data_IF_042502393652
#
_entry.id   IF_042502393652
#
_cell.length_a   1.000
_cell.length_b   1.000
_cell.length_c   1.000
_cell.angle_alpha   90.00
_cell.angle_beta   90.00
_cell.angle_gamma   90.00
#
_symmetry.space_group_name_H-M   'P 1'
#
loop_
_entity.id
_entity.type
_entity.pdbx_description
1 polymer ?
#
# COMPACT_ATOMS: atom_id res chain seq x y z
N UNK A 1 14.32 12.23 -19.50
CA UNK A 1 13.76 10.85 -19.25
C UNK A 1 12.45 11.19 -19.76
N UNK A 2 11.68 10.83 -21.26
CA UNK A 2 10.26 10.64 -21.46
C UNK A 2 9.28 10.07 -21.15
N UNK A 3 8.09 10.71 -21.22
CA UNK A 3 6.66 9.71 -20.72
C UNK A 3 6.33 8.59 -21.50
N UNK A 4 6.52 7.47 -20.92
CA UNK A 4 6.04 6.06 -21.37
C UNK A 4 4.45 6.46 -22.26
N UNK A 5 4.00 7.14 -23.10
CA UNK A 5 3.11 7.02 -23.74
C UNK A 5 2.44 5.46 -24.26
N UNK A 6 1.42 4.95 -23.64
CA UNK A 6 0.92 3.78 -24.08
C UNK A 6 0.28 3.41 -25.61
N UNK A 7 0.54 2.93 -26.75
CA UNK A 7 0.53 2.28 -27.59
C UNK A 7 -1.05 1.91 -27.41
N UNK A 8 -2.38 2.24 -27.88
CA UNK A 8 -3.41 1.37 -27.64
C UNK A 8 -3.52 0.66 -28.79
N UNK A 9 -3.56 -0.73 -29.28
CA UNK A 9 -4.37 -1.70 -29.76
C UNK A 9 -3.80 -2.98 -29.45
N UNK A 10 -5.10 -3.65 -28.85
CA UNK A 10 -6.00 -4.97 -28.42
C UNK A 10 -7.08 -4.81 -27.94
N UNK A 11 -8.08 -5.57 -28.30
CA UNK A 11 -9.58 -5.93 -27.50
C UNK A 11 -9.87 -5.94 -26.21
N UNK A 12 -9.37 -5.68 -25.13
CA UNK A 12 -9.21 -5.81 -23.73
C UNK A 12 -10.19 -4.67 -23.20
N UNK A 13 -10.93 -5.29 -22.46
CA UNK A 13 -11.96 -3.76 -21.96
C UNK A 13 -11.29 -2.74 -21.49
N UNK A 14 -11.43 -1.00 -22.13
CA UNK A 14 -10.58 0.02 -21.82
C UNK A 14 -10.89 0.28 -20.51
N UNK A 15 -10.44 0.79 -19.53
CA UNK A 15 -10.89 1.25 -18.05
C UNK A 15 -9.58 2.01 -18.31
N UNK A 16 -10.08 3.49 -18.82
CA UNK A 16 -9.55 4.90 -17.90
C UNK A 16 -9.45 5.09 -17.04
N UNK A 17 -8.16 5.09 -16.22
CA UNK A 17 -8.09 5.97 -14.84
C UNK A 17 -8.88 7.28 -14.68
N UNK A 18 -10.14 7.36 -14.22
CA UNK A 18 -10.84 8.57 -14.50
C UNK A 18 -9.96 9.13 -12.84
N UNK A 19 -10.40 10.66 -13.16
CA UNK A 19 -10.08 11.29 -11.55
C UNK A 19 -10.83 11.00 -10.42
N UNK A 20 -10.47 10.65 -9.60
CA UNK A 20 -11.06 10.61 -8.29
C UNK A 20 -12.04 11.69 -7.86
N UNK A 21 -12.91 11.66 -7.16
CA UNK A 21 -13.41 13.24 -6.64
C UNK A 21 -12.85 13.42 -5.41
N UNK A 22 -13.27 14.63 -4.69
CA UNK A 22 -12.70 15.38 -3.62
C UNK A 22 -12.61 13.85 -2.47
N UNK A 23 -11.48 13.91 -1.91
CA UNK A 23 -11.29 13.09 -1.26
C UNK A 23 -12.17 13.30 0.96
N UNK A 24 -13.12 12.01 1.13
CA UNK A 24 -13.34 12.25 2.11
C UNK A 24 -12.55 11.18 2.95
N UNK A 25 -12.08 11.94 4.16
CA UNK A 25 -11.54 10.42 5.47
C UNK A 25 -12.15 10.21 5.88
N UNK A 26 -12.35 8.83 6.04
CA UNK A 26 -13.43 7.92 6.58
C UNK A 26 -13.43 8.20 8.19
N UNK A 27 -14.44 8.05 8.87
CA UNK A 27 -14.98 8.99 10.41
C UNK A 27 -14.48 7.66 11.39
N UNK A 28 -13.48 7.11 10.90
CA UNK A 28 -13.07 5.82 11.84
C UNK A 28 -11.82 6.57 12.63
N UNK A 29 -11.57 7.90 12.68
CA UNK A 29 -10.36 8.50 13.19
C UNK A 29 -11.28 8.14 14.88
N UNK A 30 -10.11 7.93 15.71
CA UNK A 30 -10.57 7.20 17.25
C UNK A 30 -9.83 8.72 17.82
N UNK A 31 -10.95 9.50 18.13
CA UNK A 31 -10.81 10.75 19.52
C UNK A 31 -10.84 9.93 20.86
N UNK A 32 -9.49 9.25 21.16
CA UNK A 32 -9.38 8.55 22.32
C UNK A 32 -8.94 9.59 23.33
N UNK A 33 -9.56 9.38 24.74
CA UNK A 33 -8.60 10.80 26.19
C UNK A 33 -7.50 9.42 26.10
N UNK A 34 -6.27 10.29 26.26
CA UNK A 34 -4.73 9.66 26.51
C UNK A 34 -5.03 9.19 27.76
N UNK A 35 -4.15 8.05 28.19
CA UNK A 35 -3.60 8.43 29.85
C UNK A 35 -3.01 9.12 30.60
N UNK A 36 -2.94 9.57 31.82
CA UNK A 36 -2.12 10.55 32.23
C UNK A 36 -0.38 10.70 31.74
N UNK A 37 0.10 11.71 31.50
CA UNK A 37 1.42 12.31 30.84
C UNK A 37 2.77 11.59 31.43
N UNK A 38 2.89 10.55 31.11
CA UNK A 38 4.61 10.36 31.31
C UNK A 38 4.92 11.70 30.18
N UNK A 39 6.47 12.69 30.68
CA UNK A 39 7.26 13.65 30.13
C UNK A 39 6.97 13.64 28.83
N UNK A 40 5.81 14.14 28.04
CA UNK A 40 5.97 13.67 26.02
C UNK A 40 6.83 14.43 25.66
N UNK A 41 8.03 14.42 24.33
CA UNK A 41 8.56 14.74 24.22
C UNK A 41 8.15 14.76 22.70
N UNK A 42 8.19 16.17 22.16
CA UNK A 42 7.11 16.74 21.11
C UNK A 42 8.16 16.86 20.77
N UNK A 43 8.66 16.59 19.20
CA UNK A 43 9.65 16.74 18.28
C UNK A 43 8.97 17.49 16.77
N UNK A 44 10.03 18.22 16.53
CA UNK A 44 9.97 18.49 14.85
C UNK A 44 10.14 17.51 14.15
N UNK A 45 8.97 17.36 12.75
CA UNK A 45 9.39 16.79 11.89
C UNK A 45 8.88 17.31 10.31
N UNK A 46 9.55 16.94 9.41
CA UNK A 46 8.98 17.24 8.27
C UNK A 46 8.31 16.30 7.45
N UNK A 47 6.94 16.70 7.42
CA UNK A 47 5.83 15.42 6.86
C UNK A 47 5.63 15.26 5.31
N UNK A 48 6.26 14.62 4.50
CA UNK A 48 6.00 14.37 3.37
C UNK A 48 5.18 13.57 2.70
N UNK A 49 4.02 14.36 1.81
CA UNK A 49 3.15 13.39 0.98
C UNK A 49 3.42 12.94 -0.37
N UNK A 50 2.93 11.98 -0.91
CA UNK A 50 2.88 11.58 -2.31
C UNK A 50 1.21 12.02 -2.87
N UNK A 51 1.46 12.51 -3.86
CA UNK A 51 0.20 12.70 -4.73
C UNK A 51 0.73 11.69 -6.13
N UNK A 52 -0.12 10.57 -5.97
CA UNK A 52 -0.15 9.03 -7.20
C UNK A 52 -0.45 9.89 -7.77
N UNK A 53 -1.33 11.01 -8.40
CA UNK A 53 -2.02 10.95 -9.47
C UNK A 53 -1.40 12.25 -10.27
N UNK A 54 -0.43 13.18 -9.24
CA UNK A 54 0.12 14.48 -10.13
C UNK A 54 1.61 13.57 -10.11
N UNK A 55 2.07 12.52 -9.44
CA UNK A 55 3.46 11.64 -9.55
C UNK A 55 4.25 13.03 -8.95
N UNK A 56 3.52 14.05 -7.37
CA UNK A 56 4.25 14.64 -6.98
C UNK A 56 4.39 14.69 -5.60
N UNK A 57 5.71 15.35 -4.97
CA UNK A 57 5.75 15.28 -3.81
C UNK A 57 5.31 16.70 -2.68
N UNK A 58 4.82 16.70 -2.02
CA UNK A 58 4.24 18.06 -0.83
C UNK A 58 5.01 17.39 0.26
N UNK A 59 5.22 18.59 1.11
CA UNK A 59 5.96 18.57 2.28
C UNK A 59 5.34 19.74 3.54
N UNK A 60 5.29 19.48 4.78
CA UNK A 60 4.71 20.38 6.12
C UNK A 60 5.39 20.05 6.81
N UNK A 61 5.96 20.99 7.73
CA UNK A 61 5.95 21.01 9.03
C UNK A 61 5.04 20.77 9.95
N UNK A 62 5.22 19.53 10.89
CA UNK A 62 4.79 18.63 11.73
C UNK A 62 5.19 18.54 13.15
N UNK A 63 4.60 18.61 14.05
CA UNK A 63 5.29 18.29 15.43
C UNK A 63 4.79 16.96 16.20
N UNK A 64 5.08 15.58 16.45
CA UNK A 64 4.68 14.69 16.36
C UNK A 64 5.24 13.95 17.99
N UNK A 65 5.15 13.03 18.86
CA UNK A 65 5.12 12.60 20.21
C UNK A 65 5.36 11.23 19.61
N UNK A 66 6.57 10.30 19.42
CA UNK A 66 6.64 9.12 18.91
C UNK A 66 7.38 8.39 20.41
N UNK A 67 6.28 6.83 20.79
CA UNK A 67 7.23 6.29 21.79
C UNK A 67 8.35 5.27 21.37
N UNK A 68 9.35 5.42 22.27
CA UNK A 68 10.73 5.33 22.53
C UNK A 68 10.62 3.44 22.01
N UNK A 69 9.63 2.93 22.62
CA UNK A 69 9.61 1.47 22.86
C UNK A 69 8.03 1.14 21.14
N UNK A 70 8.77 -0.10 20.65
CA UNK A 70 7.84 -0.28 19.47
C UNK A 70 6.75 -1.19 20.56
N UNK A 71 5.62 -1.33 20.13
CA UNK A 71 4.11 -1.92 20.43
C UNK A 71 4.48 -3.47 19.47
N UNK A 72 5.35 -3.36 18.12
CA UNK A 72 5.20 -4.62 17.14
C UNK A 72 6.58 -3.89 16.85
N UNK A 73 6.72 -5.45 15.81
CA UNK A 73 7.92 -5.88 15.28
C UNK A 73 7.89 -7.10 14.26
N UNK A 74 7.91 -6.20 13.14
CA UNK A 74 8.03 -7.15 11.66
C UNK A 74 9.57 -7.89 11.64
N UNK A 75 9.77 -8.66 9.97
CA UNK A 75 10.93 -8.77 9.98
C UNK A 75 12.32 -7.57 9.20
N UNK A 76 11.29 -6.57 8.76
CA UNK A 76 12.06 -5.29 8.08
C UNK A 76 11.84 -4.32 9.07
N UNK A 77 10.51 -4.25 9.82
CA UNK A 77 10.65 -2.52 10.22
C UNK A 77 10.14 -2.87 12.01
N UNK A 78 10.26 -2.09 12.53
CA UNK A 78 9.45 -1.55 13.89
C UNK A 78 8.53 -0.65 14.11
N UNK A 79 7.82 -0.78 14.46
CA UNK A 79 6.09 -0.18 14.47
C UNK A 79 5.96 0.54 15.57
N UNK A 80 5.51 1.60 16.17
CA UNK A 80 5.93 2.46 17.34
C UNK A 80 4.31 3.48 16.98
N UNK A 81 3.78 3.53 18.45
CA UNK A 81 2.86 4.54 18.76
C UNK A 81 3.37 6.21 18.36
N UNK A 82 2.15 6.60 17.74
CA UNK A 82 2.54 8.24 16.96
C UNK A 82 1.70 9.05 17.38
N UNK A 83 1.76 9.97 17.77
CA UNK A 83 0.64 11.17 17.87
C UNK A 83 1.33 12.34 16.80
N UNK A 84 0.43 12.89 16.36
CA UNK A 84 0.54 14.00 15.46
C UNK A 84 0.00 15.05 16.01
N UNK A 85 0.39 16.40 16.45
CA UNK A 85 0.09 17.29 17.32
C UNK A 85 0.08 18.56 16.46
N UNK A 86 -1.45 18.95 16.25
CA UNK A 86 -2.03 19.86 15.86
C UNK A 86 -1.67 21.49 16.12
N UNK A 87 -1.75 22.82 15.24
CA UNK A 87 -1.61 24.02 16.34
C UNK A 87 -2.83 24.12 17.24
N UNK A 88 -3.84 23.97 17.15
CA UNK A 88 -4.86 24.23 17.65
C UNK A 88 -5.04 23.15 18.97
N UNK A 89 -3.69 22.24 19.43
CA UNK A 89 -3.40 21.38 20.19
C UNK A 89 -4.64 19.92 20.05
N UNK A 90 -5.43 19.83 19.11
CA UNK A 90 -5.23 18.50 18.46
C UNK A 90 -4.64 17.48 18.38
N UNK A 91 -4.75 15.96 18.83
CA UNK A 91 -4.10 15.23 18.38
C UNK A 91 -4.75 13.87 17.93
N UNK A 92 -3.58 13.19 17.19
CA UNK A 92 -4.09 12.55 16.09
C UNK A 92 -3.38 11.36 15.87
N UNK A 93 -3.96 9.78 16.31
CA UNK A 93 -2.86 8.95 16.63
C UNK A 93 -2.72 8.24 15.42
N UNK A 94 -1.26 7.87 15.02
CA UNK A 94 -0.56 7.16 13.88
C UNK A 94 0.21 6.26 14.46
N UNK A 95 1.06 5.72 13.42
CA UNK A 95 2.14 4.52 13.98
C UNK A 95 3.26 5.06 13.07
N UNK A 96 4.33 5.45 13.67
CA UNK A 96 5.63 5.53 13.10
C UNK A 96 6.36 3.90 12.76
N UNK A 97 6.96 3.97 11.80
CA UNK A 97 7.61 2.36 11.29
C UNK A 97 9.38 2.95 11.16
N UNK A 98 10.23 2.39 11.74
CA UNK A 98 11.23 2.45 11.19
C UNK A 98 12.02 1.47 11.08
N UNK A 99 13.55 1.56 9.78
CA UNK A 99 13.90 0.03 9.49
C UNK A 99 14.79 -0.54 10.63
N UNK A 100 14.88 -1.83 10.34
CA UNK A 100 15.67 -2.58 11.40
C UNK A 100 16.85 -2.74 10.41
N UNK A 101 17.11 -2.55 9.06
CA UNK A 101 17.93 -2.49 8.33
C UNK A 101 18.85 -1.24 7.67
N UNK A 102 19.84 -1.56 7.03
CA UNK A 102 20.38 -0.04 6.24
C UNK A 102 19.58 -0.23 4.79
N UNK A 103 18.58 1.07 4.42
CA UNK A 103 18.75 1.26 3.48
C UNK A 103 19.13 3.09 3.03
N UNK A 104 18.41 3.18 1.56
CA UNK A 104 18.47 3.85 1.31
C UNK A 104 17.04 4.81 1.61
N UNK A 105 17.42 6.34 1.96
CA UNK A 105 16.32 7.39 2.01
C UNK A 105 15.63 7.06 0.57
N UNK A 106 15.85 6.57 -0.79
CA UNK A 106 15.36 6.68 -1.63
C UNK A 106 14.05 5.27 -1.73
N UNK A 107 14.92 4.21 -1.00
CA UNK A 107 13.80 3.21 -0.65
C UNK A 107 12.94 3.51 0.46
N UNK A 108 12.83 3.95 1.60
CA UNK A 108 12.02 4.63 2.42
C UNK A 108 11.02 5.83 1.40
N UNK A 109 10.99 6.52 0.10
CA UNK A 109 10.34 6.95 -0.09
C UNK A 109 9.30 6.30 -1.18
N UNK A 110 10.24 4.99 -1.77
CA UNK A 110 9.47 4.23 -2.55
C UNK A 110 8.36 3.30 -1.79
N UNK A 111 8.63 2.85 -0.52
CA UNK A 111 8.08 2.23 0.24
C UNK A 111 6.52 3.19 0.34
N UNK A 112 6.75 4.49 1.04
CA UNK A 112 5.53 4.99 1.33
C UNK A 112 4.59 5.17 -0.49
N UNK A 113 5.59 5.56 -1.26
CA UNK A 113 4.47 5.74 -2.20
C UNK A 113 3.20 4.26 -2.68
N UNK A 114 4.54 3.09 -2.41
CA UNK A 114 3.49 1.64 -2.58
C UNK A 114 1.90 2.15 -2.43
N UNK A 115 2.00 2.46 -1.25
CA UNK A 115 0.24 2.38 -0.33
C UNK A 115 -0.51 3.35 -0.94
N UNK A 116 0.09 4.51 -1.59
CA UNK A 116 -0.90 5.22 -2.31
C UNK A 116 -1.10 4.90 -3.64
N UNK A 117 -0.10 4.30 -4.55
CA UNK A 117 0.03 3.56 -5.87
C UNK A 117 -1.54 2.68 -5.88
N UNK A 118 -1.09 2.14 -5.05
CA UNK A 118 -2.36 0.47 -4.21
C UNK A 118 -3.52 1.56 -3.94
N UNK A 119 -3.70 2.66 -3.46
CA UNK A 119 -4.83 2.94 -3.40
C UNK A 119 -6.07 3.61 -4.54
N UNK A 120 -5.15 4.12 -5.83
CA UNK A 120 -5.33 3.96 -6.94
C UNK A 120 -6.15 2.72 -7.83
N UNK A 121 -5.69 1.76 -7.39
CA UNK A 121 -6.08 0.46 -7.99
C UNK A 121 -7.40 0.07 -6.89
N UNK A 122 -7.27 0.60 -5.80
CA UNK A 122 -8.47 0.06 -4.57
C UNK A 122 -9.58 1.25 -5.38
N UNK A 123 -9.51 2.12 -5.87
CA UNK A 123 -10.49 3.27 -6.19
C UNK A 123 -11.07 2.72 -7.59
N UNK A 124 -10.43 1.82 -8.47
CA UNK A 124 -10.66 1.69 -9.77
C UNK A 124 -11.38 -0.04 -9.35
N UNK A 125 -10.80 -0.53 -8.58
CA UNK A 125 -12.18 -2.21 -7.99
C UNK A 125 -12.97 -2.05 -7.37
N UNK A 126 -12.93 -0.77 -6.88
CA UNK A 126 -14.11 -0.30 -6.20
C UNK A 126 -15.25 0.23 -7.43
N UNK A 127 -14.94 0.47 -8.11
CA UNK A 127 -15.63 0.81 -9.38
C UNK A 127 -16.82 -0.23 -9.68
N UNK A 128 -15.79 -1.48 -10.20
CA UNK A 128 -16.02 -2.45 -10.72
C UNK A 128 -16.55 -3.94 -10.24
N UNK A 129 -16.25 -4.00 -8.95
CA UNK A 129 -15.87 -5.45 -8.49
C UNK A 129 -17.45 -5.46 -8.01
N UNK A 130 -18.34 -4.62 -7.65
CA UNK A 130 -19.69 -5.07 -7.37
C UNK A 130 -19.39 -5.24 -5.73
N UNK A 131 -18.68 -4.88 -5.01
CA UNK A 131 -18.54 -5.08 -3.67
C UNK A 131 -19.13 -4.10 -2.97
N UNK A 132 -20.38 -4.13 -1.98
CA UNK A 132 -20.76 -3.43 -1.07
C UNK A 132 -19.52 -2.81 0.08
N UNK A 133 -19.00 -3.58 0.72
CA UNK A 133 -17.90 -2.59 1.30
C UNK A 133 -16.78 -2.59 0.34
N UNK A 134 -16.41 -1.39 0.41
CA UNK A 134 -15.18 -0.39 -0.52
C UNK A 134 -13.75 -0.70 0.22
N UNK A 135 -13.06 -1.39 -0.55
CA UNK A 135 -11.52 -1.47 0.04
C UNK A 135 -10.94 -0.20 -0.07
N UNK A 136 -10.11 0.25 0.87
CA UNK A 136 -9.27 1.39 0.90
C UNK A 136 -7.11 1.02 1.56
N UNK A 137 -6.58 1.41 0.78
CA UNK A 137 -5.50 1.57 1.40
C UNK A 137 -4.86 3.16 2.35
N UNK A 138 -4.39 2.83 3.82
CA UNK A 138 -4.35 3.51 4.57
C UNK A 138 -3.28 4.63 4.22
N UNK A 139 -3.20 5.88 3.96
CA UNK A 139 -2.48 7.10 3.51
C UNK A 139 -1.03 6.33 4.38
N UNK A 140 0.21 6.71 3.68
CA UNK A 140 1.06 6.47 4.13
C UNK A 140 2.22 7.91 3.97
N UNK A 141 2.84 8.81 4.50
CA UNK A 141 3.52 10.02 4.47
C UNK A 141 5.33 9.11 4.97
N UNK A 142 6.43 9.78 4.40
CA UNK A 142 7.55 9.86 4.73
C UNK A 142 7.74 11.18 5.93
N UNK A 143 8.19 10.54 7.35
CA UNK A 143 8.76 11.85 8.16
C UNK A 143 10.24 12.32 8.10
N UNK A 144 10.75 13.50 7.93
CA UNK A 144 12.04 13.55 8.36
C UNK A 144 12.19 14.16 10.10
N UNK A 145 12.37 13.26 10.83
CA UNK A 145 12.41 13.69 12.41
C UNK A 145 14.07 14.56 12.24
N UNK A 146 13.65 15.62 12.52
CA UNK A 146 14.84 17.34 12.68
C UNK A 146 15.53 16.67 14.20
N UNK A 147 14.77 16.45 14.98
CA UNK A 147 15.33 16.39 16.69
C UNK A 147 16.02 15.16 16.66
N UNK A 148 16.05 14.08 15.51
CA UNK A 148 16.74 12.95 15.60
C UNK A 148 17.73 12.54 14.59
N UNK A 149 18.11 14.11 14.31
CA UNK A 149 19.65 14.27 13.12
C UNK A 149 18.98 13.89 12.08
N UNK A 150 17.81 14.27 11.46
CA UNK A 150 17.31 14.06 10.00
C UNK A 150 16.85 12.35 10.11
N UNK A 151 16.42 11.71 10.90
CA UNK A 151 16.35 10.37 11.07
C UNK A 151 15.02 10.02 10.02
N UNK A 152 14.97 9.12 8.90
CA UNK A 152 13.50 8.96 8.17
C UNK A 152 12.57 8.06 9.01
N UNK A 153 11.08 8.09 8.66
CA UNK A 153 10.60 6.88 9.34
C UNK A 153 8.95 6.90 8.35
N UNK A 154 8.64 6.15 7.65
CA UNK A 154 7.15 5.84 7.27
C UNK A 154 6.19 5.97 8.03
N UNK A 155 5.08 7.11 8.52
CA UNK A 155 3.80 6.88 9.27
C UNK A 155 2.83 6.63 8.47
N UNK A 156 1.45 6.19 9.45
CA UNK A 156 0.15 6.06 8.51
C UNK A 156 -0.48 5.97 10.38
N UNK A 157 -1.49 6.07 9.66
CA UNK A 157 -3.21 6.49 10.85
C UNK A 157 -3.02 5.25 11.33
N UNK A 158 -3.69 4.89 12.44
CA UNK A 158 -3.91 3.67 13.84
C UNK A 158 -5.41 3.05 12.68
N UNK A 159 -4.79 1.81 13.05
CA UNK A 159 -5.91 0.76 12.71
C UNK A 159 -6.01 0.19 13.61
N UNK A 160 -7.20 -0.15 14.22
CA UNK A 160 -8.10 -0.49 15.27
C UNK A 160 -8.98 -1.80 14.97
N UNK A 161 -8.63 -2.91 15.70
CA UNK A 161 -9.36 -3.99 14.91
C UNK A 161 -8.53 -5.37 14.75
N UNK A 162 -8.91 -6.11 14.63
CA UNK A 162 -8.40 -7.34 13.94
C UNK A 162 -7.54 -7.29 12.83
N UNK A 163 -6.07 -7.39 13.01
CA UNK A 163 -4.97 -7.31 12.03
C UNK A 163 -4.78 -8.53 11.01
N UNK A 164 -5.13 -8.73 10.18
CA UNK A 164 -4.64 -9.97 9.05
C UNK A 164 -4.49 -9.84 8.17
N UNK A 165 -2.86 -10.89 7.88
CA UNK A 165 -2.58 -10.78 6.67
C UNK A 165 -2.82 -11.67 5.42
N UNK A 166 -3.55 -11.23 4.55
CA UNK A 166 -4.47 -12.26 3.29
C UNK A 166 -3.87 -13.05 2.68
N UNK A 167 -2.71 -12.39 2.16
CA UNK A 167 -1.35 -12.95 0.97
C UNK A 167 -0.84 -12.48 1.35
N UNK A 168 0.63 -12.66 0.54
CA UNK A 168 1.50 -12.43 0.47
C UNK A 168 2.53 -12.14 -1.14
N UNK A 169 3.51 -11.57 -0.77
CA UNK A 169 4.26 -11.17 -1.93
C UNK A 169 5.25 -12.65 -2.54
N UNK A 170 5.33 -13.61 -1.79
CA UNK A 170 5.57 -14.78 -2.17
C UNK A 170 4.43 -16.12 -2.67
N UNK A 171 3.60 -15.71 -3.07
CA UNK A 171 2.51 -16.49 -3.19
C UNK A 171 1.91 -17.38 -2.20
N UNK A 172 1.95 -17.10 -1.32
CA UNK A 172 1.13 -17.54 0.26
C UNK A 172 -0.53 -16.78 -0.30
N UNK A 173 -1.37 -17.38 0.00
CA UNK A 173 -2.66 -17.07 0.08
C UNK A 173 -3.19 -17.76 1.68
N UNK A 174 -3.14 -16.70 2.57
CA UNK A 174 -3.24 -16.98 3.94
C UNK A 174 -4.88 -17.29 4.93
N UNK A 175 -5.72 -16.65 3.92
CA UNK A 175 -7.34 -16.15 4.03
C UNK A 175 -8.16 -16.45 2.96
N UNK A 176 -9.36 -17.34 3.22
CA UNK A 176 -10.69 -17.58 2.44
C UNK A 176 -10.74 -16.56 2.14
N UNK A 177 -10.99 -15.12 2.00
CA UNK A 177 -11.29 -13.78 2.12
C UNK A 177 -11.45 -13.85 0.41
N UNK A 178 -12.76 -13.40 -0.44
CA UNK A 178 -12.35 -13.34 -1.30
C UNK A 178 -11.72 -11.69 -2.53
N UNK A 179 -12.65 -11.05 -1.22
CA UNK A 179 -12.08 -9.50 -1.58
C UNK A 179 -10.86 -9.77 -1.87
N UNK A 180 -9.88 -9.61 -1.05
CA UNK A 180 -7.83 -9.48 -0.91
C UNK A 180 -7.85 -9.96 -2.52
N UNK A 181 -7.97 -11.48 -2.45
CA UNK A 181 -7.16 -12.19 -3.51
C UNK A 181 -8.01 -11.64 -4.87
N UNK A 182 -9.47 -11.19 -4.75
CA UNK A 182 -9.70 -10.83 -6.44
C UNK A 182 -9.27 -9.37 -6.71
N UNK A 183 -9.15 -8.60 -5.68
CA UNK A 183 -8.09 -7.34 -5.61
C UNK A 183 -6.70 -7.57 -6.59
N UNK A 184 -6.01 -8.47 -6.01
CA UNK A 184 -4.86 -8.48 -6.10
C UNK A 184 -4.53 -9.49 -7.51
N UNK A 185 -5.46 -9.64 -8.41
CA UNK A 185 -6.02 -10.53 -9.18
C UNK A 185 -6.15 -9.38 -10.23
N UNK A 186 -7.54 -8.74 -9.92
CA UNK A 186 -7.64 -7.57 -10.78
C UNK A 186 -6.58 -6.32 -10.83
N UNK A 187 -5.99 -6.44 -9.97
CA UNK A 187 -4.19 -5.13 -10.39
C UNK A 187 -3.53 -6.18 -11.66
N UNK A 188 -3.45 -7.07 -11.64
CA UNK A 188 -2.45 -7.85 -12.76
C UNK A 188 -3.30 -7.45 -14.43
N UNK A 189 -4.96 -7.85 -14.22
CA UNK A 189 -5.45 -7.51 -15.35
C UNK A 189 -5.61 -6.32 -16.20
N UNK A 190 -6.20 -5.41 -14.78
CA UNK A 190 -6.21 -3.94 -15.18
C UNK A 190 -5.06 -3.22 -15.65
N UNK A 191 -4.15 -3.58 -14.62
CA UNK A 191 -3.00 -2.93 -15.15
C UNK A 191 -2.29 -3.23 -16.62
N UNK A 192 -2.88 -4.01 -17.47
CA UNK A 192 -2.39 -5.01 -18.44
C UNK A 192 -1.06 -5.80 -18.50
N UNK A 193 -0.67 -6.06 -17.21
CA UNK A 193 -0.12 -7.00 -17.19
C UNK A 193 1.42 -6.89 -16.84
N UNK A 194 1.16 -5.29 -16.10
CA UNK A 194 2.13 -4.71 -15.24
C UNK A 194 2.69 -4.52 -14.49
N UNK A 195 1.74 -4.66 -13.04
CA UNK A 195 2.08 -4.47 -12.05
C UNK A 195 0.95 -5.70 -11.46
N UNK A 196 1.17 -5.96 -10.26
CA UNK A 196 0.06 -6.93 -9.48
C UNK A 196 0.88 -6.53 -7.84
N UNK A 197 -0.46 -5.98 -7.21
CA UNK A 197 -0.71 -5.48 -6.23
C UNK A 197 -0.74 -6.54 -5.00
N UNK A 198 -0.03 -6.87 -3.94
CA UNK A 198 -0.05 -8.51 -2.86
C UNK A 198 0.13 -7.56 -1.68
N UNK A 199 0.81 -8.80 -1.13
CA UNK A 199 0.81 -8.66 0.47
C UNK A 199 -0.10 -7.71 1.14
N UNK A 200 -1.57 -7.93 0.76
CA UNK A 200 -2.92 -7.24 1.47
C UNK A 200 -3.05 -7.80 2.77
N UNK A 201 -2.64 -6.41 3.40
CA UNK A 201 -3.10 -6.79 5.06
C UNK A 201 -3.77 -5.67 5.95
N UNK A 202 -4.03 -5.69 6.80
CA UNK A 202 -5.40 -4.73 7.60
C UNK A 202 -6.12 -5.17 8.28
N UNK A 203 -7.07 -4.32 8.82
CA UNK A 203 -8.09 -4.63 9.23
C UNK A 203 -10.00 -4.04 8.60
N UNK A 204 -10.44 -5.56 8.51
CA UNK A 204 -11.57 -5.20 7.68
C UNK A 204 -11.13 -5.20 6.03
N UNK A 205 -11.30 -4.29 5.68
CA UNK A 205 -11.24 -3.86 3.87
C UNK A 205 -10.61 -2.57 4.22
N UNK A 206 -10.17 -1.92 5.19
CA UNK A 206 -8.56 -1.24 5.28
C UNK A 206 -7.34 -1.99 5.09
N UNK A 207 -6.45 -1.45 3.98
CA UNK A 207 -5.41 -2.16 4.02
C UNK A 207 -3.94 -1.48 4.57
N UNK A 208 -2.70 -1.60 4.65
CA UNK A 208 -1.81 -0.99 4.31
C UNK A 208 -0.37 -1.89 4.40
N UNK A 209 0.61 -1.26 4.12
CA UNK A 209 2.21 -2.27 3.67
C UNK A 209 1.84 -2.68 2.60
N UNK A 210 1.45 -2.97 1.67
CA UNK A 210 1.34 -3.22 0.14
C UNK A 210 2.76 -3.41 -0.16
N UNK A 211 2.91 -4.94 -0.89
CA UNK A 211 3.73 -4.51 -2.17
C UNK A 211 3.60 -4.46 -3.50
N UNK A 212 4.29 -4.52 -4.31
CA UNK A 212 3.62 -4.38 -6.09
C UNK A 212 5.14 -5.04 -6.56
N UNK A 213 4.38 -5.95 -7.06
CA UNK A 213 5.28 -6.98 -8.22
C UNK A 213 5.28 -6.27 -9.61
N UNK A 214 6.40 -6.39 -10.14
CA UNK A 214 6.61 -5.14 -11.29
C UNK A 214 6.36 -6.41 -12.75
N UNK A 215 5.87 -6.44 -13.86
CA UNK A 215 6.81 -8.18 -14.33
C UNK A 215 7.97 -7.62 -14.75
N UNK A 216 8.55 -6.50 -14.94
CA UNK A 216 9.58 -6.14 -16.05
C UNK A 216 10.41 -6.03 -14.35
N UNK A 217 10.42 -6.14 -13.20
CA UNK A 217 11.33 -6.18 -11.76
C UNK A 217 12.51 -5.28 -11.67
N UNK A 218 11.82 -4.04 -12.56
CA UNK A 218 12.10 -2.99 -11.75
C UNK A 218 11.45 -1.82 -10.70
N UNK A 219 11.98 -1.42 -9.71
CA UNK A 219 11.19 -0.54 -9.13
C UNK A 219 10.69 -1.48 -8.20
N UNK A 220 9.72 -0.60 -7.16
CA UNK A 220 8.79 -1.38 -6.12
C UNK A 220 9.46 -1.64 -4.87
N UNK A 221 11.02 -0.98 -4.41
CA UNK A 221 11.78 -1.68 -3.28
C UNK A 221 11.91 -3.21 -2.71
N UNK A 222 12.83 -3.27 -2.33
CA UNK A 222 13.46 -5.31 -2.14
C UNK A 222 12.66 -6.05 -2.11
N UNK A 223 10.90 -5.90 -1.88
CA UNK A 223 9.83 -7.06 -1.81
C UNK A 223 9.64 -7.24 -3.68
N UNK A 224 9.90 -6.39 -4.70
CA UNK A 224 9.65 -6.79 -5.69
C UNK A 224 10.11 -8.00 -5.97
N UNK A 225 9.66 -9.01 -6.36
CA UNK A 225 9.94 -10.38 -6.98
C UNK A 225 9.88 -10.64 -8.08
N UNK A 226 9.29 -9.60 -9.08
CA UNK A 226 9.17 -9.79 -10.70
C UNK A 226 8.08 -10.58 -10.94
N UNK A 227 8.41 -10.89 -12.25
CA UNK A 227 7.28 -12.15 -13.47
C UNK A 227 7.08 -13.40 -12.23
N UNK A 228 8.39 -13.51 -11.45
CA UNK A 228 8.27 -14.98 -10.30
C UNK A 228 7.32 -14.98 -9.26
N UNK A 229 7.57 -13.88 -8.70
CA UNK A 229 6.49 -13.84 -8.08
C UNK A 229 5.00 -13.57 -8.22
N UNK A 230 4.68 -12.86 -9.36
CA UNK A 230 3.50 -13.14 -10.29
C UNK A 230 3.23 -14.41 -10.80
N UNK A 231 3.17 -15.13 -10.71
CA UNK A 231 3.38 -16.44 -11.21
C UNK A 231 3.84 -17.24 -9.89
N UNK A 232 4.33 -17.51 -8.82
CA UNK A 232 3.57 -17.51 -7.70
C UNK A 232 2.54 -17.39 -7.17
N UNK A 233 1.87 -16.25 -7.23
CA UNK A 233 0.82 -15.68 -6.90
C UNK A 233 -0.57 -16.05 -7.60
N UNK A 234 -0.18 -16.56 -9.05
CA UNK A 234 -1.19 -17.35 -9.71
C UNK A 234 -1.44 -18.17 -10.13
N UNK A 235 -0.47 -19.19 -9.82
CA UNK A 235 -0.47 -20.67 -8.74
C UNK A 235 -1.39 -21.45 -8.14
N UNK A 236 -1.26 -20.02 -6.80
CA UNK A 236 -1.78 -20.56 -5.63
C UNK A 236 -3.67 -19.36 -5.95
N UNK A 237 -3.65 -18.86 -6.45
CA UNK A 237 -4.93 -18.09 -6.74
C UNK A 237 -5.93 -19.33 -6.97
N UNK A 238 -7.42 -18.64 -6.88
CA UNK A 238 -8.03 -19.67 -7.03
C UNK A 238 -9.57 -18.66 -7.52
N UNK A 239 -9.78 -18.13 -8.58
CA UNK A 239 -10.56 -17.22 -8.81
C UNK A 239 -11.82 -17.51 -8.00
N UNK A 240 -12.73 -16.36 -7.51
CA UNK A 240 -13.70 -16.45 -7.27
C UNK A 240 -14.91 -15.60 -7.56
N UNK A 241 -15.72 -15.52 -7.23
CA UNK A 241 -17.01 -14.95 -7.50
C UNK A 241 -17.01 -13.29 -8.04
N UNK A 242 -15.92 -12.84 -7.42
CA UNK A 242 -15.48 -11.31 -7.69
C UNK A 242 -15.09 -11.49 -9.07
N UNK A 243 -13.79 -12.23 -9.17
CA UNK A 243 -12.86 -12.45 -10.20
C UNK A 243 -13.82 -12.88 -11.31
N UNK A 244 -14.80 -13.77 -11.50
CA UNK A 244 -15.82 -14.06 -12.35
C UNK A 244 -16.76 -12.84 -12.73
N UNK A 245 -17.28 -12.16 -11.79
CA UNK A 245 -18.40 -11.08 -11.70
C UNK A 245 -17.68 -9.71 -12.97
N UNK A 246 -16.30 -9.61 -12.39
CA UNK A 246 -15.43 -8.57 -13.20
C UNK A 246 -15.07 -9.22 -15.14
N UNK A 247 -14.51 -10.27 -14.79
CA UNK A 247 -15.07 -10.94 -16.24
C UNK A 247 -13.02 -11.51 -16.23
N UNK A 248 -12.48 -11.57 -15.01
CA UNK A 248 -10.85 -11.60 -14.79
C UNK A 248 -10.43 -13.08 -15.83
N UNK A 249 -9.51 -12.98 -16.67
CA UNK A 249 -8.88 -14.13 -17.18
C UNK A 249 -8.47 -14.86 -15.66
N UNK A 250 -9.11 -16.25 -15.99
CA UNK A 250 -8.64 -17.30 -15.43
C UNK A 250 -7.21 -17.57 -14.71
N UNK A 251 -6.99 -17.72 -13.81
CA UNK A 251 -5.81 -17.83 -13.38
C UNK A 251 -4.57 -18.88 -14.27
N UNK A 252 -5.55 -20.04 -14.19
CA UNK A 252 -4.80 -20.84 -15.22
C UNK A 252 -4.26 -21.24 -16.63
N UNK A 253 -5.11 -19.81 -17.34
CA UNK A 253 -5.08 -19.73 -18.90
C UNK A 253 -3.72 -18.77 -18.80
N UNK A 254 -3.64 -17.56 -17.64
CA UNK A 254 -2.73 -16.84 -17.42
C UNK A 254 -1.17 -17.42 -17.05
N UNK A 255 -0.90 -18.31 -16.37
CA UNK A 255 0.53 -19.07 -16.16
C UNK A 255 1.35 -19.07 -17.36
N UNK A 256 0.75 -19.59 -18.44
CA UNK A 256 1.62 -20.05 -19.53
C UNK A 256 2.24 -19.15 -20.40
N UNK A 257 1.15 -17.79 -20.63
CA UNK A 257 2.11 -16.93 -20.62
C UNK A 257 2.92 -15.94 -19.85
N UNK A 258 3.13 -15.98 -18.93
CA UNK A 258 3.42 -15.54 -17.66
C UNK A 258 5.63 -16.08 -17.79
N UNK A 259 5.06 -18.01 -17.94
CA UNK A 259 6.26 -18.33 -18.05
C UNK A 259 7.11 -18.34 -19.22
N UNK A 260 6.55 -17.83 -20.02
CA UNK A 260 6.89 -17.33 -21.78
C UNK A 260 7.52 -15.99 -21.00
N UNK A 261 6.98 -14.98 -20.37
CA UNK A 261 7.81 -13.79 -20.58
C UNK A 261 9.05 -13.96 -19.51
N UNK A 262 8.82 -14.94 -18.30
CA UNK A 262 9.85 -15.18 -17.43
C UNK A 262 11.29 -15.81 -18.55
N UNK A 263 10.66 -16.91 -19.49
CA UNK A 263 11.92 -17.63 -20.17
C UNK A 263 12.74 -16.71 -21.12
N UNK A 264 11.97 -15.31 -21.53
CA UNK A 264 12.50 -14.32 -22.30
C UNK A 264 13.59 -13.49 -22.06
N UNK A 265 13.84 -13.82 -20.69
CA UNK A 265 15.03 -12.17 -20.02
C UNK A 265 16.27 -13.22 -19.26
#
# INVERSE_FOLDING_TARGET
MQPHQISHRSAGPNYPIAAAPARAVPSAVQRAPAPAPKKEKIERALKHTYDAEKDEWTRESVLVIIEDKPFQQGCMRTAHHMTEVEEDGCRCAFVAKFTKISVTAESIFEDSKLSMISQLYADEFNRVSGVDKKVAFLPSYVLVLQDRGNLLCCSEPVLSGNYLKHNNNDGVVATARMVPQAFTHFTWECSRHKILICDIQGVGDYYTDPQILSSDGAGFGLGNAGVEGVIKFMKTHQCNEICKHIGLTPSAQTIPHLQQLAASR
#
